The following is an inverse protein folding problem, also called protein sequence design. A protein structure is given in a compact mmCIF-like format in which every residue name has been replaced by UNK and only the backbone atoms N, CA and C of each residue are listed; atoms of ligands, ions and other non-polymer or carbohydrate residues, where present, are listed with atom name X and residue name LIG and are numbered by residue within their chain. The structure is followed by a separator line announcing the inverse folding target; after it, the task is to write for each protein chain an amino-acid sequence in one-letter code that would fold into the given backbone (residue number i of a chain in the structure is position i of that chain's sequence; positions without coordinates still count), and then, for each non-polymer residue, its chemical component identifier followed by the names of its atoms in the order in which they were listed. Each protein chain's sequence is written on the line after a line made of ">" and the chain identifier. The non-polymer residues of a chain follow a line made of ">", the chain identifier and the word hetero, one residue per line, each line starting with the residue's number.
data_IF_676224515951
#
_entry.id   IF_676224515951
#
_cell.length_a   1.000
_cell.length_b   1.000
_cell.length_c   1.000
_cell.angle_alpha   90.00
_cell.angle_beta   90.00
_cell.angle_gamma   90.00
#
_symmetry.space_group_name_H-M   'P 1'
#
loop_
_entity.id
_entity.type
_entity.pdbx_description
1 polymer ?
#
# COMPACT_ATOMS: atom_id res chain seq x y z
N UNK A 1 23.85 -1.86 8.26
CA UNK A 1 22.43 -2.60 7.86
C UNK A 1 23.06 -2.96 6.37
N UNK A 2 23.40 -4.24 6.09
CA UNK A 2 23.98 -4.82 4.88
C UNK A 2 22.81 -5.11 3.90
N UNK A 3 21.46 -5.75 4.30
CA UNK A 3 20.56 -5.72 3.60
C UNK A 3 19.77 -4.44 2.63
N UNK A 4 20.21 -3.35 3.19
CA UNK A 4 19.89 -1.83 2.83
C UNK A 4 20.46 -1.61 1.59
N UNK A 5 22.29 -1.78 1.99
CA UNK A 5 22.54 -1.38 0.78
C UNK A 5 23.05 -2.46 -0.05
N UNK A 6 22.53 -3.72 0.00
CA UNK A 6 21.89 -4.70 -1.42
C UNK A 6 20.73 -3.69 -1.92
N UNK A 7 19.84 -3.68 -1.30
CA UNK A 7 18.73 -2.98 -2.01
C UNK A 7 19.01 -1.87 -2.62
N UNK A 8 19.58 -0.90 -2.05
CA UNK A 8 19.85 0.49 -2.34
C UNK A 8 20.45 0.19 -4.05
N UNK A 9 21.62 -0.59 -3.76
CA UNK A 9 22.47 -0.95 -4.98
C UNK A 9 21.47 -1.52 -5.94
N UNK A 10 20.64 -2.35 -5.63
CA UNK A 10 19.38 -3.33 -6.83
C UNK A 10 18.75 -2.20 -7.33
N UNK A 11 18.45 -1.11 -6.79
CA UNK A 11 16.98 0.01 -7.28
C UNK A 11 18.32 1.37 -7.55
N UNK A 12 19.60 1.27 -7.65
CA UNK A 12 20.38 2.31 -8.18
C UNK A 12 19.75 3.35 -7.41
N UNK A 13 20.01 3.45 -5.93
CA UNK A 13 19.79 4.35 -4.86
C UNK A 13 20.67 4.89 -4.65
N UNK A 14 20.59 6.15 -4.66
CA UNK A 14 22.33 6.99 -3.89
C UNK A 14 22.12 6.77 -2.80
N UNK A 15 23.41 7.32 -2.31
CA UNK A 15 24.21 7.33 -0.66
C UNK A 15 23.09 7.81 -0.03
N UNK A 16 22.89 9.25 -0.11
CA UNK A 16 22.12 10.36 0.03
C UNK A 16 20.54 9.96 0.64
N UNK A 17 20.18 9.31 -0.45
CA UNK A 17 18.30 8.90 -0.37
C UNK A 17 18.28 7.70 0.44
N UNK A 18 19.14 6.89 0.12
CA UNK A 18 19.86 5.36 1.21
C UNK A 18 19.87 6.41 2.74
N UNK A 19 20.53 6.63 2.96
CA UNK A 19 20.45 7.57 4.45
C UNK A 19 18.91 8.06 5.23
N UNK A 20 18.33 8.75 3.97
CA UNK A 20 17.06 9.26 4.25
C UNK A 20 16.23 8.18 4.18
N UNK A 21 16.30 6.98 3.71
CA UNK A 21 15.14 6.05 4.03
C UNK A 21 15.64 5.35 5.40
N UNK A 22 16.23 5.64 6.21
CA UNK A 22 15.74 5.16 7.55
C UNK A 22 14.85 5.44 8.58
N UNK A 23 14.46 6.87 8.19
CA UNK A 23 12.97 7.14 8.56
C UNK A 23 12.09 6.28 8.32
N UNK A 24 12.08 5.24 7.53
CA UNK A 24 11.02 4.08 7.42
C UNK A 24 10.92 3.20 9.02
N UNK A 25 11.83 3.32 9.53
CA UNK A 25 12.01 2.41 10.64
C UNK A 25 10.83 3.28 11.90
N UNK A 26 10.56 4.37 11.62
CA UNK A 26 9.48 4.81 12.93
C UNK A 26 7.93 4.71 12.10
N UNK A 27 7.54 4.08 11.01
CA UNK A 27 6.60 3.93 10.50
C UNK A 27 6.75 2.10 10.72
N UNK A 28 4.61 2.04 10.90
CA UNK A 28 4.31 0.56 10.01
C UNK A 28 4.20 1.29 8.78
N UNK A 29 4.55 0.58 7.89
CA UNK A 29 4.31 0.46 6.31
C UNK A 29 2.43 -0.53 6.51
N UNK A 30 1.99 0.09 5.41
CA UNK A 30 0.78 -0.60 4.58
C UNK A 30 0.23 -0.35 3.41
N UNK A 31 0.61 -1.68 2.58
CA UNK A 31 -0.47 -1.71 1.46
C UNK A 31 -1.89 -1.69 1.46
N UNK A 32 -2.34 -0.74 0.56
CA UNK A 32 -3.55 -0.63 -0.02
C UNK A 32 -3.79 -0.66 -1.27
N UNK A 33 -4.16 -2.21 -1.40
CA UNK A 33 -3.93 -2.36 -3.14
C UNK A 33 -5.42 -2.52 -3.58
N UNK A 34 -5.59 -1.77 -4.67
CA UNK A 34 -7.18 -2.08 -5.82
C UNK A 34 -6.35 -2.96 -6.01
N UNK A 35 -7.89 -4.22 -6.26
CA UNK A 35 -7.82 -5.59 -7.01
C UNK A 35 -9.23 -5.39 -7.22
N UNK A 36 -9.98 -4.16 -8.03
CA UNK A 36 -11.16 -4.12 -8.65
C UNK A 36 -10.82 -4.80 -10.38
N UNK A 37 -12.14 -4.88 -11.25
CA UNK A 37 -12.01 -5.15 -11.99
C UNK A 37 -10.95 -4.65 -13.39
N UNK A 38 -10.87 -2.77 -13.19
CA UNK A 38 -10.01 -1.94 -13.81
C UNK A 38 -8.94 -2.34 -13.57
N UNK A 39 -7.84 -2.88 -13.02
CA UNK A 39 -6.94 -3.44 -12.73
C UNK A 39 -6.37 -4.75 -14.01
N UNK A 40 -7.41 -4.94 -14.60
CA UNK A 40 -7.15 -5.89 -15.47
C UNK A 40 -6.84 -5.22 -16.81
N UNK A 41 -6.79 -3.91 -16.76
CA UNK A 41 -6.72 -3.07 -18.00
C UNK A 41 -5.03 -3.72 -18.35
N UNK A 42 -4.92 -3.30 -19.86
CA UNK A 42 -3.60 -3.46 -20.27
C UNK A 42 -2.95 -1.91 -19.88
N UNK A 43 -1.52 -2.16 -19.79
CA UNK A 43 -0.55 -1.11 -19.74
C UNK A 43 0.04 -1.19 -21.25
N UNK A 44 -0.39 0.59 -22.23
CA UNK A 44 -0.14 0.84 -22.98
C UNK A 44 -0.01 -0.64 -24.07
N UNK A 45 1.07 -0.51 -25.24
CA UNK A 45 1.76 -1.82 -26.06
C UNK A 45 2.01 -3.07 -25.41
N UNK A 46 2.00 -3.53 -24.06
CA UNK A 46 2.66 -4.55 -23.49
C UNK A 46 1.60 -5.82 -23.76
N UNK A 47 2.08 -6.90 -22.66
CA UNK A 47 0.96 -7.69 -22.61
C UNK A 47 0.79 -7.74 -20.97
N UNK A 48 0.92 -7.19 -19.80
CA UNK A 48 1.02 -6.61 -18.39
C UNK A 48 -0.32 -5.71 -18.00
N UNK A 49 -0.86 -6.12 -17.64
CA UNK A 49 -2.25 -5.95 -16.43
C UNK A 49 -1.62 -4.50 -15.94
N UNK A 50 -2.52 -3.38 -15.27
CA UNK A 50 -1.90 -2.63 -14.31
C UNK A 50 -2.10 -3.63 -13.22
N UNK A 51 -2.79 -4.80 -12.70
CA UNK A 51 -2.11 -5.68 -12.15
C UNK A 51 -1.20 -6.49 -11.45
N UNK A 52 -0.38 -6.63 -12.85
CA UNK A 52 1.05 -7.05 -13.00
C UNK A 52 2.10 -5.49 -12.49
N UNK A 53 1.38 -4.45 -12.72
CA UNK A 53 1.93 -3.51 -11.97
C UNK A 53 2.46 -3.19 -10.59
N UNK A 54 1.17 -3.15 -10.59
CA UNK A 54 0.83 -2.93 -8.59
C UNK A 54 1.24 -4.36 -8.13
N UNK A 55 1.30 -5.49 -8.56
CA UNK A 55 1.99 -7.10 -8.05
C UNK A 55 3.64 -6.66 -8.13
N UNK A 56 4.18 -5.83 -9.29
CA UNK A 56 5.35 -5.63 -8.38
C UNK A 56 6.00 -4.77 -7.67
N UNK A 57 5.24 -3.21 -7.53
CA UNK A 57 5.33 -2.12 -6.65
C UNK A 57 4.73 -2.87 -5.29
N UNK A 58 3.78 -3.99 -5.21
CA UNK A 58 3.97 -4.84 -4.03
C UNK A 58 5.19 -5.31 -3.37
N UNK A 59 5.92 -5.62 -4.34
CA UNK A 59 7.28 -6.73 -4.19
C UNK A 59 8.48 -5.92 -3.64
N UNK A 60 8.14 -4.61 -4.26
CA UNK A 60 9.57 -3.94 -3.24
C UNK A 60 9.04 -3.03 -2.35
N UNK A 61 8.05 -2.41 -2.24
CA UNK A 61 7.55 -2.09 -0.89
C UNK A 61 7.80 -3.46 0.32
N UNK A 62 7.53 -4.62 -0.19
CA UNK A 62 7.72 -5.83 0.78
C UNK A 62 9.02 -5.81 1.28
N UNK A 63 10.29 -5.53 0.06
CA UNK A 63 11.71 -5.85 0.37
C UNK A 63 12.03 -4.55 0.88
N UNK A 64 11.69 -3.32 0.52
CA UNK A 64 12.39 -2.01 1.69
C UNK A 64 11.78 -2.24 2.66
N UNK A 65 10.12 -2.89 3.09
CA UNK A 65 9.52 -2.23 4.28
C UNK A 65 10.19 -3.29 5.38
N UNK A 66 10.48 -4.80 5.38
CA UNK A 66 11.20 -5.60 5.71
C UNK A 66 12.89 -5.25 6.31
N UNK A 67 13.18 -4.38 5.16
CA UNK A 67 14.74 -4.03 6.28
C UNK A 67 14.14 -2.81 7.31
N UNK A 68 13.52 -2.43 7.34
CA UNK A 68 13.38 -1.30 8.43
C UNK A 68 12.01 -1.73 9.47
N UNK A 69 11.31 -2.75 9.25
CA UNK A 69 10.31 -3.53 9.98
C UNK A 69 10.19 -4.80 10.53
N UNK A 70 10.69 -5.70 11.06
CA UNK A 70 10.97 -7.59 11.35
C UNK A 70 9.54 -8.13 11.52
N UNK A 71 8.80 -6.85 11.75
CA UNK A 71 7.03 -7.68 12.10
C UNK A 71 6.50 -7.43 10.28
N UNK A 72 6.94 -6.78 9.94
CA UNK A 72 7.07 -6.94 8.21
C UNK A 72 5.70 -6.32 7.84
N UNK A 73 5.36 -5.73 6.44
CA UNK A 73 4.18 -5.12 6.09
C UNK A 73 2.59 -5.63 6.36
N UNK A 74 1.56 -4.29 6.09
CA UNK A 74 0.71 -4.69 6.25
C UNK A 74 -0.17 -4.99 4.71
N UNK A 75 -0.62 -5.85 3.67
CA UNK A 75 -0.94 -6.09 2.33
C UNK A 75 -2.89 -5.82 3.15
N UNK A 76 -3.35 -4.76 2.65
CA UNK A 76 -4.72 -4.53 2.54
C UNK A 76 -5.19 -5.00 1.26
N UNK A 77 -6.10 -5.18 1.12
CA UNK A 77 -6.76 -5.47 -0.45
C UNK A 77 -8.13 -4.67 -0.18
N UNK A 78 -8.72 -4.19 -1.52
CA UNK A 78 -10.18 -3.48 -1.28
C UNK A 78 -11.40 -4.72 -1.25
N UNK A 79 -10.83 -5.90 -1.78
CA UNK A 79 -12.29 -6.70 -2.27
C UNK A 79 -11.80 -8.34 -1.87
N UNK A 80 -10.66 -8.70 -1.28
CA UNK A 80 -10.50 -9.77 -0.55
C UNK A 80 -9.54 -9.60 0.66
N UNK A 81 -9.08 -10.80 1.46
CA UNK A 81 -8.55 -10.42 2.62
C UNK A 81 -7.45 -10.04 2.99
N UNK A 82 -7.46 -8.97 4.06
CA UNK A 82 -6.26 -8.46 4.05
C UNK A 82 -4.84 -9.67 4.54
N UNK A 83 -4.04 -9.47 4.19
CA UNK A 83 -2.72 -10.54 4.77
C UNK A 83 -1.63 -9.58 5.38
N UNK A 84 -2.00 -9.59 7.10
CA UNK A 84 -0.62 -9.03 8.27
C UNK A 84 0.58 -9.22 8.00
N UNK A 85 1.03 -8.40 8.44
CA UNK A 85 2.72 -9.04 9.04
C UNK A 85 3.19 -9.78 7.58
N UNK A 86 3.57 -9.26 6.34
CA UNK A 86 3.69 -10.25 5.54
C UNK A 86 5.32 -9.41 5.41
N UNK A 87 6.32 -11.08 5.61
CA UNK A 87 8.21 -10.42 5.41
C UNK A 87 8.57 -11.32 4.37
N UNK A 88 7.72 -11.91 3.57
CA UNK A 88 8.04 -12.77 2.49
C UNK A 88 7.21 -12.09 1.32
N UNK A 89 7.89 -12.12 -0.16
CA UNK A 89 6.81 -11.48 -1.09
C UNK A 89 5.77 -12.68 -1.41
N UNK A 90 6.66 -14.13 -1.36
CA UNK A 90 5.99 -15.21 -1.51
C UNK A 90 4.47 -15.45 -0.92
N UNK A 91 4.52 -14.70 0.60
CA UNK A 91 2.86 -14.84 1.20
C UNK A 91 2.40 -14.15 0.80
N UNK A 92 2.37 -13.13 -0.21
CA UNK A 92 1.37 -12.49 -1.34
C UNK A 92 1.00 -13.00 -2.70
N UNK A 93 1.81 -13.76 -3.15
CA UNK A 93 1.75 -14.54 -4.78
C UNK A 93 0.49 -15.16 -4.94
N UNK A 94 0.13 -15.98 -3.73
CA UNK A 94 -1.10 -16.71 -3.87
C UNK A 94 -2.38 -15.42 -3.86
N UNK A 95 -2.24 -14.60 -3.23
CA UNK A 95 -3.17 -13.40 -3.61
C UNK A 95 -3.26 -12.93 -5.10
N UNK A 96 -1.84 -12.73 -5.24
CA UNK A 96 -1.70 -12.32 -6.81
C UNK A 96 -2.21 -13.54 -8.05
N UNK A 97 -2.31 -14.42 -7.70
CA UNK A 97 -2.54 -15.43 -8.72
C UNK A 97 -3.87 -15.65 -9.31
N UNK A 98 -4.42 -14.85 -8.35
CA UNK A 98 -6.04 -14.54 -8.45
C UNK A 98 -6.20 -13.39 -9.29
N UNK A 99 -7.20 -13.04 -10.58
CA UNK A 99 -7.48 -12.37 -11.28
C UNK A 99 -8.30 -10.78 -9.87
N UNK A 100 -7.80 -9.92 -10.43
CA UNK A 100 -8.60 -8.33 -9.57
C UNK A 100 -10.02 -9.05 -10.29
N UNK A 101 -10.66 -8.30 -8.94
CA UNK A 101 -12.82 -8.75 -9.48
C UNK A 101 -13.15 -7.44 -8.40
N UNK A 102 -13.83 -6.86 -8.31
CA UNK A 102 -14.83 -6.07 -7.84
C UNK A 102 -14.74 -5.00 -8.06
N UNK A 103 -15.22 -4.06 -7.32
CA UNK A 103 -15.98 -2.50 -7.25
C UNK A 103 -14.66 -1.40 -6.28
N UNK A 104 -14.47 -0.37 -6.81
CA UNK A 104 -13.46 0.53 -6.42
C UNK A 104 -14.11 1.00 -5.28
N UNK A 105 -14.54 0.53 -3.81
CA UNK A 105 -14.76 1.32 -2.74
C UNK A 105 -13.95 2.39 -2.01
N UNK A 106 -12.43 2.65 -2.56
CA UNK A 106 -12.32 3.25 -1.64
C UNK A 106 -11.91 3.50 -0.29
N UNK A 107 -12.77 5.10 -0.86
CA UNK A 107 -13.16 5.65 0.56
C UNK A 107 -13.43 4.59 1.96
N UNK A 108 -14.24 3.84 1.79
CA UNK A 108 -14.26 2.93 2.84
C UNK A 108 -13.33 1.74 3.75
N UNK A 109 -12.70 0.96 2.53
CA UNK A 109 -11.42 0.67 3.18
C UNK A 109 -10.48 1.42 3.50
N UNK A 110 -10.05 2.48 3.14
CA UNK A 110 -9.36 3.21 3.92
C UNK A 110 -9.78 3.83 5.28
N UNK A 111 -11.36 4.01 5.55
CA UNK A 111 -11.83 4.13 6.42
C UNK A 111 -11.57 3.30 7.94
N UNK A 112 -11.42 1.38 7.28
CA UNK A 112 -11.03 0.41 8.23
C UNK A 112 -9.71 0.74 8.32
N UNK A 113 -8.93 1.24 8.38
CA UNK A 113 -7.70 1.28 7.71
C UNK A 113 -7.10 2.47 8.83
N UNK A 114 -7.78 3.60 9.28
CA UNK A 114 -7.56 5.03 9.66
C UNK A 114 -8.19 4.59 11.29
N UNK A 115 -9.31 3.49 11.63
CA UNK A 115 -10.21 3.13 12.76
C UNK A 115 -9.61 1.95 13.30
N UNK A 116 -8.43 1.54 12.34
CA UNK A 116 -7.40 0.47 13.30
C UNK A 116 -6.49 1.00 14.81
N UNK A 117 -6.02 0.00 15.38
CA UNK A 117 -5.07 0.24 16.44
C UNK A 117 -4.31 0.88 15.97
N UNK A 118 -3.43 0.52 14.71
CA UNK A 118 -2.22 1.05 14.42
C UNK A 118 -2.20 2.50 14.54
N UNK A 119 -3.56 3.14 14.13
CA UNK A 119 -3.34 4.55 13.63
C UNK A 119 -3.95 5.50 14.59
N UNK A 120 -3.75 4.80 15.58
CA UNK A 120 -4.66 5.61 16.96
C UNK A 120 -2.67 6.01 17.94
N UNK A 121 -3.05 7.44 18.36
CA UNK A 121 -2.32 7.97 19.59
C UNK A 121 -2.14 7.33 20.42
N UNK A 122 -0.41 6.80 20.44
CA UNK A 122 0.09 5.78 21.68
C UNK A 122 0.60 4.20 20.88
N UNK A 123 0.29 4.07 19.71
CA UNK A 123 0.86 3.16 18.64
C UNK A 123 3.18 3.54 18.97
N UNK A 124 3.47 2.65 18.98
CA UNK A 124 4.87 2.52 19.10
C UNK A 124 5.47 3.42 17.31
N UNK A 125 4.66 2.98 16.62
CA UNK A 125 5.00 3.42 14.84
C UNK A 125 3.96 4.48 14.59
N UNK A 126 4.19 5.18 13.74
CA UNK A 126 3.25 6.01 12.72
C UNK A 126 2.80 5.27 11.85
N UNK A 127 2.00 5.55 11.27
CA UNK A 127 1.30 4.29 9.85
C UNK A 127 1.94 5.32 8.83
N UNK A 128 2.76 3.93 7.47
CA UNK A 128 2.40 4.99 6.80
C UNK A 128 1.67 3.93 5.49
N UNK A 129 0.91 4.52 4.83
CA UNK A 129 -0.24 4.14 4.12
C UNK A 129 0.12 3.83 2.62
N UNK A 130 0.71 2.99 1.66
CA UNK A 130 0.44 3.03 -0.09
C UNK A 130 -0.82 2.82 -0.19
N UNK A 131 -1.57 3.24 -0.77
CA UNK A 131 -2.53 3.41 -1.77
C UNK A 131 -1.90 2.99 -3.06
N UNK A 132 -2.51 2.10 -3.56
CA UNK A 132 -2.03 1.39 -5.35
C UNK A 132 -2.82 1.41 -5.93
N UNK A 133 -4.09 2.37 -6.59
CA UNK A 133 -5.19 2.56 -7.45
C UNK A 133 -4.97 3.00 -8.63
N UNK A 134 -5.67 2.20 -9.97
CA UNK A 134 -5.87 3.24 -11.03
C UNK A 134 -6.87 3.95 -11.30
N UNK A 135 -7.88 4.26 -10.61
CA UNK A 135 -9.07 4.94 -10.80
C UNK A 135 -9.32 6.05 -9.78
N UNK A 136 -9.95 7.06 -9.78
CA UNK A 136 -11.02 7.64 -8.88
C UNK A 136 -11.79 6.73 -8.28
N UNK A 137 -11.57 7.52 -6.66
CA UNK A 137 -12.73 7.05 -5.72
C UNK A 137 -13.67 6.61 -6.32
N UNK A 138 -14.70 5.59 -6.07
CA UNK A 138 -16.09 5.91 -6.49
C UNK A 138 -16.98 5.37 -5.26
N UNK A 139 -17.98 5.89 -5.07
CA UNK A 139 -19.39 5.41 -4.03
C UNK A 139 -19.94 3.82 -4.48
N UNK A 140 -20.94 3.32 -3.69
CA UNK A 140 -21.63 2.18 -4.10
C UNK A 140 -22.02 2.03 -5.08
N UNK A 141 -22.81 3.10 -5.98
CA UNK A 141 -23.86 3.13 -7.39
C UNK A 141 -22.30 3.11 -8.45
N UNK A 142 -21.07 3.29 -8.21
CA UNK A 142 -19.78 3.30 -9.15
C UNK A 142 -19.58 4.80 -9.68
N UNK A 143 -20.14 5.75 -8.34
CA UNK A 143 -20.48 7.09 -9.34
C UNK A 143 -19.01 7.55 -8.60
N UNK A 144 -18.32 8.49 -9.02
CA UNK A 144 -16.95 9.43 -8.98
C UNK A 144 -17.31 10.39 -7.51
N UNK A 145 -16.63 9.85 -6.50
CA UNK A 145 -16.40 10.63 -5.01
C UNK A 145 -15.44 10.85 -4.59
N UNK A 146 -15.15 11.70 -4.92
CA UNK A 146 -13.67 12.71 -4.30
C UNK A 146 -14.12 13.19 -3.23
N UNK A 147 -15.14 13.87 -3.22
CA UNK A 147 -15.64 14.55 -1.69
C UNK A 147 -15.68 13.54 -0.81
N UNK A 148 -16.17 12.77 -0.63
CA UNK A 148 -15.65 11.76 0.46
C UNK A 148 -14.23 11.28 1.03
N UNK A 149 -13.36 10.68 0.19
CA UNK A 149 -11.88 10.56 -0.30
C UNK A 149 -11.77 11.82 0.64
N UNK A 150 -11.67 13.16 0.08
CA UNK A 150 -11.55 14.25 0.84
C UNK A 150 -11.79 14.59 2.33
N UNK A 151 -12.74 14.33 2.62
CA UNK A 151 -13.33 14.40 3.96
C UNK A 151 -12.53 13.64 4.75
N UNK A 152 -12.54 12.16 4.26
CA UNK A 152 -12.16 11.03 5.22
C UNK A 152 -10.19 11.51 5.45
N UNK A 153 -9.57 12.06 4.51
CA UNK A 153 -8.08 12.76 4.34
C UNK A 153 -8.21 13.61 5.41
N UNK A 154 -9.17 15.07 5.44
CA UNK A 154 -8.85 15.65 6.14
C UNK A 154 -9.19 16.01 7.59
N UNK A 155 -10.07 15.00 8.04
CA UNK A 155 -11.16 15.13 9.02
C UNK A 155 -11.24 13.57 9.79
N UNK A 156 -10.93 12.28 9.17
CA UNK A 156 -10.74 10.82 9.91
C UNK A 156 -9.82 10.32 9.59
N UNK A 157 -8.25 10.46 8.91
CA UNK A 157 -6.89 9.89 8.97
C UNK A 157 -6.17 10.20 10.22
N UNK A 158 -6.50 10.76 11.48
CA UNK A 158 -5.65 11.25 12.19
C UNK A 158 -3.78 11.53 12.00
N UNK A 159 -4.12 12.67 10.95
CA UNK A 159 -2.92 13.23 10.13
C UNK A 159 -1.45 13.56 11.11
N UNK A 160 -1.53 13.55 12.16
CA UNK A 160 -0.56 13.76 13.44
C UNK A 160 0.43 11.62 13.19
N UNK A 161 -0.78 10.69 13.49
CA UNK A 161 0.23 9.55 13.19
C UNK A 161 0.00 8.75 11.95
N UNK A 162 -0.73 9.12 10.74
CA UNK A 162 -1.23 8.41 9.73
C UNK A 162 -0.80 9.30 8.79
N UNK A 163 0.42 8.93 7.78
CA UNK A 163 0.82 9.59 7.04
C UNK A 163 0.21 8.36 5.39
N UNK A 164 -0.35 9.10 4.30
CA UNK A 164 -0.99 8.14 3.08
C UNK A 164 -0.19 8.95 1.79
N UNK A 165 0.41 8.37 1.28
CA UNK A 165 0.54 8.27 -0.44
C UNK A 165 -0.41 7.58 -1.74
N UNK A 166 -0.38 8.61 -2.35
CA UNK A 166 -0.84 7.56 -3.83
C UNK A 166 0.07 7.28 -4.99
#
# INVERSE_FOLDING_TARGET
>A
NDRLREIAAQYEINDTLTQHLNILQQFKIVLFCDDSDSMNTLVDETTGTRWDELRSIVRIVIEFGTVFDSNGVDAHSLNRPSIPNVTDTQQVVKSFSQRSAGVTLLTRALRRIFQSIASKPGSDKRLLVFVVTDRVPTDRNGNVDVQSLENLMCNERQGNTTYVTF
#
